data_IF_926457138103
#
_entry.id   IF_926457138103
#
_cell.length_a   1.000
_cell.length_b   1.000
_cell.length_c   1.000
_cell.angle_alpha   90.00
_cell.angle_beta   90.00
_cell.angle_gamma   90.00
#
_symmetry.space_group_name_H-M   'P 1'
#
loop_
_entity.id
_entity.type
_entity.pdbx_description
1 polymer ?
#
# COMPACT_ATOMS: atom_id res chain seq x y z
N UNK A 1 -2.19 -3.22 -17.92
CA UNK A 1 -1.31 -4.44 -18.23
C UNK A 1 -2.67 -5.99 -18.18
N UNK A 2 -1.69 -6.93 -18.87
CA UNK A 2 -2.75 -8.19 -19.01
C UNK A 2 -2.23 -8.91 -18.23
N UNK A 3 -2.22 -8.55 -16.76
CA UNK A 3 -1.28 -9.52 -15.46
C UNK A 3 -2.59 -10.69 -15.29
N UNK A 4 -3.57 -10.51 -15.48
CA UNK A 4 -4.78 -12.06 -15.56
C UNK A 4 -5.25 -11.82 -16.59
N UNK A 5 -6.19 -12.89 -16.82
CA UNK A 5 -6.88 -13.14 -17.81
C UNK A 5 -8.57 -12.52 -17.77
N UNK A 6 -9.18 -12.93 -19.06
CA UNK A 6 -10.76 -12.63 -18.93
C UNK A 6 -11.43 -13.02 -17.89
N UNK A 7 -11.14 -14.46 -17.25
CA UNK A 7 -11.51 -15.20 -16.82
C UNK A 7 -11.69 -14.84 -15.25
N UNK A 8 -10.27 -14.92 -15.24
CA UNK A 8 -10.08 -14.36 -13.79
C UNK A 8 -9.72 -12.97 -13.25
N UNK A 9 -10.01 -11.96 -14.32
CA UNK A 9 -10.69 -10.77 -13.90
C UNK A 9 -11.92 -10.19 -13.70
N UNK A 10 -12.95 -11.30 -14.20
CA UNK A 10 -14.26 -11.25 -13.56
C UNK A 10 -14.60 -11.60 -12.13
N UNK A 11 -13.68 -12.45 -11.84
CA UNK A 11 -13.64 -12.87 -10.29
C UNK A 11 -13.32 -11.94 -9.57
N UNK A 12 -11.82 -11.55 -10.20
CA UNK A 12 -11.29 -10.22 -9.29
C UNK A 12 -12.34 -8.92 -9.43
N UNK A 13 -13.10 -8.75 -9.94
CA UNK A 13 -14.17 -7.63 -9.87
C UNK A 13 -15.34 -8.38 -8.96
N UNK A 14 -15.56 -9.29 -8.71
CA UNK A 14 -16.70 -9.77 -8.03
C UNK A 14 -16.04 -9.67 -6.38
N UNK A 15 -14.32 -10.20 -6.04
CA UNK A 15 -14.33 -10.02 -5.12
C UNK A 15 -14.07 -8.26 -4.84
N UNK A 16 -13.95 -7.47 -5.51
CA UNK A 16 -13.74 -6.07 -5.37
C UNK A 16 -15.44 -5.69 -5.29
N UNK A 17 -16.00 -6.42 -5.54
CA UNK A 17 -17.37 -5.79 -5.42
C UNK A 17 -17.85 -5.76 -4.14
N UNK A 18 -17.17 -7.20 -3.11
CA UNK A 18 -17.43 -7.58 -2.05
C UNK A 18 -16.87 -6.60 -1.18
N UNK A 19 -15.77 -6.04 -1.39
CA UNK A 19 -14.98 -5.15 -0.73
C UNK A 19 -15.02 -4.14 -0.57
N UNK A 20 -15.81 -3.30 -1.55
CA UNK A 20 -16.48 -2.08 -1.94
C UNK A 20 -17.95 -1.93 -1.31
N UNK A 21 -18.54 -3.51 -1.04
CA UNK A 21 -19.93 -3.26 0.03
C UNK A 21 -19.37 -3.51 1.46
N UNK A 22 -18.52 -3.72 1.74
CA UNK A 22 -17.59 -4.07 2.98
C UNK A 22 -17.51 -2.71 3.55
N UNK A 23 -17.31 -1.53 2.81
CA UNK A 23 -16.54 -0.81 2.78
C UNK A 23 -17.95 0.11 2.98
N UNK A 24 -18.43 0.51 2.43
CA UNK A 24 -19.86 1.16 2.23
C UNK A 24 -20.58 0.50 3.86
N UNK A 25 -20.73 -0.44 4.00
CA UNK A 25 -21.37 -0.77 5.20
C UNK A 25 -20.57 -0.94 6.20
N UNK A 26 -19.45 -0.13 6.65
CA UNK A 26 -18.38 0.28 7.43
C UNK A 26 -17.97 -0.61 8.22
N UNK A 27 -17.90 -1.83 7.50
CA UNK A 27 -17.35 -3.67 8.06
C UNK A 27 -15.91 -3.69 8.07
N UNK A 28 -15.37 -2.49 8.52
CA UNK A 28 -13.90 -1.96 7.75
C UNK A 28 -12.77 -2.96 8.06
N UNK A 29 -12.61 -3.99 9.40
CA UNK A 29 -11.78 -5.28 9.02
C UNK A 29 -12.17 -6.34 8.19
N UNK A 30 -13.59 -6.54 8.06
CA UNK A 30 -13.87 -7.22 6.82
C UNK A 30 -13.54 -7.13 5.70
N UNK A 31 -13.34 -5.93 5.33
CA UNK A 31 -13.20 -5.40 4.05
C UNK A 31 -11.75 -5.08 3.84
N UNK A 32 -10.93 -4.91 4.66
CA UNK A 32 -9.19 -5.39 5.09
C UNK A 32 -8.98 -6.97 4.86
N UNK A 33 -9.95 -7.85 5.59
CA UNK A 33 -9.41 -9.03 4.91
C UNK A 33 -9.94 -9.81 3.85
N UNK A 34 -10.74 -8.81 3.11
CA UNK A 34 -11.70 -9.53 1.77
C UNK A 34 -10.28 -8.44 0.33
N UNK A 35 -9.83 -7.58 0.64
CA UNK A 35 -9.20 -6.66 -0.43
C UNK A 35 -7.67 -7.42 -0.22
N UNK A 36 -7.15 -8.33 1.09
CA UNK A 36 -5.75 -8.71 1.48
C UNK A 36 -5.94 -10.24 0.12
N UNK A 37 -7.46 -11.14 0.34
CA UNK A 37 -7.61 -12.20 -0.72
C UNK A 37 -8.11 -11.63 -1.90
N UNK A 38 -8.12 -10.46 -2.16
CA UNK A 38 -8.26 -9.89 -3.52
C UNK A 38 -6.97 -9.89 -4.17
N UNK A 39 -5.78 -9.09 -3.21
CA UNK A 39 -4.56 -8.97 -3.79
C UNK A 39 -3.90 -10.40 -4.19
N UNK A 40 -3.63 -11.28 -3.21
CA UNK A 40 -3.11 -12.81 -3.20
C UNK A 40 -3.88 -13.48 -4.24
N UNK A 41 -5.13 -13.25 -4.78
CA UNK A 41 -6.21 -13.89 -5.84
C UNK A 41 -5.20 -12.91 -7.42
N UNK A 42 -4.94 -11.69 -7.45
CA UNK A 42 -4.06 -11.16 -8.18
C UNK A 42 -2.74 -11.75 -8.66
N UNK A 43 -2.59 -11.70 -7.29
CA UNK A 43 -0.96 -11.93 -7.58
C UNK A 43 -0.62 -12.83 -8.13
N UNK A 44 -1.49 -14.06 -7.30
CA UNK A 44 -1.22 -16.08 -7.70
C UNK A 44 -1.70 -16.10 -8.91
N UNK A 45 -2.97 -15.60 -9.84
CA UNK A 45 -2.94 -15.54 -10.38
C UNK A 45 -2.56 -15.04 -11.91
N UNK A 46 -2.25 -14.16 -11.86
CA UNK A 46 -0.61 -13.62 -12.54
C UNK A 46 0.59 -13.79 -12.71
N UNK A 47 0.87 -14.72 -11.51
CA UNK A 47 2.10 -15.04 -11.38
C UNK A 47 3.17 -14.30 -11.21
N UNK A 48 2.37 -13.30 -10.45
CA UNK A 48 3.50 -12.28 -9.94
C UNK A 48 4.51 -12.70 -8.39
N UNK A 49 5.61 -12.53 -8.37
CA UNK A 49 6.35 -12.58 -6.88
C UNK A 49 5.69 -11.44 -6.00
N UNK A 50 5.09 -10.21 -6.78
CA UNK A 50 4.72 -8.82 -5.23
C UNK A 50 4.28 -7.80 -6.87
N UNK A 51 2.71 -7.47 -6.13
CA UNK A 51 2.11 -6.74 -6.65
C UNK A 51 2.74 -5.41 -6.49
N UNK A 52 3.78 -4.75 -5.57
CA UNK A 52 4.68 -3.88 -5.63
C UNK A 52 5.75 -3.53 -6.34
N UNK A 53 5.77 -4.31 -7.39
CA UNK A 53 6.41 -4.16 -8.84
C UNK A 53 6.61 -5.42 -10.25
N UNK A 54 5.59 -5.46 -10.55
CA UNK A 54 4.62 -6.66 -11.50
C UNK A 54 6.24 -7.02 -12.61
N UNK A 55 7.28 -6.25 -12.70
CA UNK A 55 8.71 -6.89 -13.18
C UNK A 55 9.27 -7.79 -12.65
N UNK A 56 9.51 -7.80 -11.09
CA UNK A 56 9.88 -8.98 -10.39
C UNK A 56 9.75 -10.47 -10.65
N UNK A 57 10.51 -11.26 -10.29
CA UNK A 57 10.29 -12.32 -10.70
C UNK A 57 10.23 -13.43 -8.63
N UNK A 58 10.80 -12.26 -8.10
CA UNK A 58 11.21 -12.38 -6.75
C UNK A 58 10.60 -11.43 -5.93
N UNK A 59 10.28 -11.56 -4.39
CA UNK A 59 10.08 -11.07 -3.27
C UNK A 59 10.80 -10.23 -3.03
N UNK A 60 10.90 -8.49 -2.39
CA UNK A 60 11.78 -8.20 -1.46
C UNK A 60 12.67 -9.41 -0.50
N UNK A 61 13.69 -9.26 -0.76
CA UNK A 61 14.58 -9.68 0.01
C UNK A 61 15.20 -8.95 1.97
N UNK A 62 14.39 -7.63 1.83
CA UNK A 62 14.40 -6.86 3.28
C UNK A 62 14.60 -7.53 4.92
N UNK A 63 13.56 -8.51 4.73
CA UNK A 63 13.77 -9.49 6.26
C UNK A 63 15.02 -10.21 6.07
N UNK A 64 15.52 -10.65 5.34
CA UNK A 64 16.85 -11.41 5.40
C UNK A 64 18.21 -10.35 4.95
N UNK A 65 18.16 -9.38 4.29
CA UNK A 65 19.25 -8.17 4.55
C UNK A 65 19.31 -7.14 5.26
N UNK A 66 18.27 -6.37 5.50
CA UNK A 66 17.98 -5.74 6.12
C UNK A 66 17.44 -5.65 8.14
N UNK A 67 16.57 -6.56 7.55
CA UNK A 67 16.64 -6.79 8.99
C UNK A 67 17.56 -7.74 10.10
N UNK A 68 18.65 -8.53 9.33
CA UNK A 68 19.83 -9.04 9.96
C UNK A 68 20.44 -8.07 9.85
N UNK A 69 20.66 -7.58 8.80
CA UNK A 69 21.71 -6.08 9.51
C UNK A 69 21.29 -5.51 10.48
N UNK A 70 20.36 -4.96 10.71
CA UNK A 70 19.81 -4.20 11.75
C UNK A 70 20.06 -5.11 13.14
N UNK A 71 19.69 -6.15 13.30
CA UNK A 71 19.77 -6.77 14.19
C UNK A 71 20.94 -7.22 14.38
N UNK A 72 22.57 -7.20 13.94
CA UNK A 72 23.64 -7.17 13.86
C UNK A 72 24.07 -6.97 15.14
N UNK A 73 24.84 -7.96 16.29
CA UNK A 73 25.84 -7.20 17.44
C UNK A 73 25.76 -5.91 17.55
N UNK A 74 26.81 -5.68 16.43
CA UNK A 74 28.00 -4.69 16.27
C UNK A 74 27.23 -3.47 16.26
N UNK A 75 25.95 -3.17 15.37
CA UNK A 75 25.42 -1.87 14.65
C UNK A 75 24.46 -2.04 15.98
N UNK A 76 23.71 -2.76 16.77
CA UNK A 76 23.00 -2.47 18.07
C UNK A 76 24.06 -2.07 19.25
N UNK A 77 25.55 -2.26 19.28
CA UNK A 77 26.07 -1.96 20.27
C UNK A 77 26.75 -0.64 19.72
N UNK A 78 26.66 -0.09 18.49
CA UNK A 78 26.99 1.13 18.13
C UNK A 78 25.29 2.26 18.28
N UNK A 79 24.36 1.91 18.56
CA UNK A 79 23.69 2.23 18.58
C UNK A 79 23.03 2.48 20.42
N UNK A 80 23.29 1.83 20.78
CA UNK A 80 22.86 1.45 22.37
C UNK A 80 23.26 2.71 23.15
N UNK A 81 24.27 3.81 22.77
CA UNK A 81 24.17 5.10 23.22
C UNK A 81 22.77 6.20 22.84
N UNK A 82 22.36 5.39 22.22
CA UNK A 82 20.73 6.60 21.23
C UNK A 82 19.58 5.65 21.90
N UNK A 83 19.54 4.88 23.11
CA UNK A 83 18.68 3.95 23.89
C UNK A 83 17.85 3.10 22.79
N UNK A 84 19.00 2.24 21.37
CA UNK A 84 18.33 1.21 20.82
C UNK A 84 18.78 -0.16 21.72
N UNK A 85 17.82 -0.77 22.12
CA UNK A 85 17.91 -2.18 23.33
C UNK A 85 18.93 -2.88 22.51
N UNK A 86 19.75 -3.97 22.92
CA UNK A 86 20.20 -5.35 22.35
C UNK A 86 19.05 -5.60 21.71
N UNK A 87 19.57 -6.93 20.59
CA UNK A 87 18.57 -7.73 19.86
C UNK A 87 17.51 -8.80 20.83
N UNK A 88 18.32 -9.17 21.91
CA UNK A 88 17.90 -10.04 22.94
C UNK A 88 16.93 -9.49 23.78
N UNK A 89 16.87 -8.12 23.90
CA UNK A 89 15.89 -7.78 24.53
C UNK A 89 14.46 -7.40 24.13
N UNK A 90 14.82 -6.55 22.42
CA UNK A 90 13.63 -6.16 21.60
C UNK A 90 14.89 -6.14 20.26
N UNK A 91 14.18 -7.57 19.55
CA UNK A 91 14.86 -7.32 17.85
C UNK A 91 13.87 -6.55 17.02
N UNK A 92 14.59 -6.23 15.96
CA UNK A 92 14.09 -5.49 15.30
C UNK A 92 13.27 -6.10 13.97
N UNK A 93 12.41 -5.32 13.94
CA UNK A 93 11.50 -5.61 12.54
C UNK A 93 11.38 -5.08 11.49
N UNK A 94 10.82 -5.45 10.39
CA UNK A 94 10.70 -4.02 9.62
C UNK A 94 9.40 -3.55 9.42
N UNK A 95 8.45 -4.63 9.86
CA UNK A 95 6.53 -4.70 9.82
C UNK A 95 6.10 -5.48 10.85
N UNK A 96 5.59 -4.96 11.88
CA UNK A 96 5.00 -5.37 13.31
C UNK A 96 3.85 -5.99 12.65
N UNK A 97 3.36 -7.55 12.82
CA UNK A 97 2.48 -8.35 12.53
C UNK A 97 1.39 -7.22 13.95
N UNK A 98 1.78 -7.61 14.85
CA UNK A 98 0.63 -6.87 16.17
C UNK A 98 0.22 -5.51 15.75
N UNK A 99 0.72 -4.89 15.44
CA UNK A 99 0.34 -3.42 15.07
C UNK A 99 -0.60 -3.46 13.45
N UNK A 100 -0.42 -4.42 12.59
CA UNK A 100 -0.72 -4.46 11.79
C UNK A 100 -2.80 -5.30 12.19
N UNK A 101 -2.12 -6.23 12.57
CA UNK A 101 -2.97 -7.09 13.80
C UNK A 101 -4.43 -6.04 13.97
N UNK A 102 -4.11 -5.40 14.94
CA UNK A 102 -4.73 -4.22 15.52
C UNK A 102 -5.25 -2.96 14.74
N UNK A 103 -4.48 -2.37 13.97
CA UNK A 103 -4.51 -1.20 13.31
C UNK A 103 -5.20 -1.71 11.53
N UNK A 104 -5.32 -2.95 11.32
CA UNK A 104 -5.39 -3.22 9.84
C UNK A 104 -6.65 -2.89 9.44
N UNK A 105 -7.95 -2.86 10.18
CA UNK A 105 -9.56 -2.30 10.36
C UNK A 105 -9.11 -0.73 9.85
N UNK A 106 -8.07 -0.02 10.22
CA UNK A 106 -8.11 1.43 9.89
C UNK A 106 -7.97 2.00 8.30
N UNK A 107 -7.28 0.86 7.74
CA UNK A 107 -6.76 1.13 6.00
C UNK A 107 -7.70 0.97 4.93
N UNK A 108 -8.61 0.96 5.40
CA UNK A 108 -9.85 0.67 4.70
C UNK A 108 -11.11 1.74 4.68
N UNK A 109 -10.65 2.91 5.46
CA UNK A 109 -11.16 3.87 6.01
C UNK A 109 -10.65 5.35 5.21
N UNK A 110 -11.47 5.43 4.34
CA UNK A 110 -10.95 6.94 3.77
C UNK A 110 -10.15 7.97 4.00
N UNK A 111 -8.80 8.26 4.02
CA UNK A 111 -8.70 10.03 4.24
C UNK A 111 -8.65 10.65 2.65
N UNK A 112 -9.21 10.76 1.98
CA UNK A 112 -9.34 11.43 0.44
C UNK A 112 -9.46 12.69 1.24
N UNK A 113 -10.48 13.35 2.13
CA UNK A 113 -10.80 14.24 2.46
C UNK A 113 -9.69 15.10 2.78
N UNK A 114 -9.02 14.49 3.92
CA UNK A 114 -7.89 15.32 4.28
C UNK A 114 -6.83 16.32 3.24
N UNK A 115 -6.96 15.28 2.46
CA UNK A 115 -5.53 15.82 1.29
C UNK A 115 -6.44 17.30 0.42
N UNK A 116 -7.86 17.02 0.41
CA UNK A 116 -8.57 18.22 -0.23
C UNK A 116 -8.14 19.24 0.79
N UNK A 117 -8.39 19.47 2.11
CA UNK A 117 -8.05 20.31 2.98
C UNK A 117 -6.17 21.04 3.03
N UNK A 118 -5.46 19.95 2.63
CA UNK A 118 -4.35 19.94 2.37
C UNK A 118 -3.90 21.22 1.56
N UNK A 119 -4.21 20.60 0.22
CA UNK A 119 -3.90 21.15 -0.93
C UNK A 119 -4.89 23.12 -0.80
N UNK A 120 -5.78 23.55 0.28
CA UNK A 120 -5.96 24.30 0.30
C UNK A 120 -5.03 25.58 1.25
N UNK A 121 -3.48 25.05 1.66
CA UNK A 121 -2.81 25.60 2.63
C UNK A 121 -1.60 25.37 2.20
N UNK A 122 -1.39 24.14 1.34
CA UNK A 122 0.56 23.83 1.20
C UNK A 122 0.12 23.17 -0.05
N UNK A 123 1.38 23.31 -1.21
CA UNK A 123 1.86 22.29 -2.21
C UNK A 123 2.08 21.42 -1.81
N UNK A 124 1.51 20.02 -2.15
CA UNK A 124 1.43 18.76 -2.09
C UNK A 124 1.97 17.99 -3.18
N UNK A 125 2.59 17.00 -3.34
CA UNK A 125 3.59 16.07 -3.95
C UNK A 125 3.11 14.56 -3.65
N UNK A 126 2.03 14.56 -4.89
CA UNK A 126 1.99 12.87 -5.12
C UNK A 126 2.39 12.08 -5.97
N UNK A 127 3.39 10.90 -5.80
CA UNK A 127 4.30 9.89 -6.63
C UNK A 127 3.62 8.81 -6.48
N UNK A 128 4.18 7.86 -7.95
CA UNK A 128 3.96 6.68 -7.52
C UNK A 128 4.53 5.65 -8.98
N UNK A 129 5.03 4.66 -8.56
CA UNK A 129 5.27 3.87 -9.06
C UNK A 129 4.75 2.93 -10.34
N UNK A 130 4.99 3.01 -11.47
CA UNK A 130 4.49 3.03 -12.69
C UNK A 130 4.34 1.34 -12.92
N UNK A 131 5.00 0.85 -12.00
CA UNK A 131 4.71 -0.83 -12.23
C UNK A 131 4.33 -1.62 -10.84
N UNK A 132 3.85 -0.77 -10.06
CA UNK A 132 3.43 -1.03 -8.45
C UNK A 132 1.96 -1.17 -9.31
N UNK A 133 1.04 -2.18 -8.95
CA UNK A 133 -0.26 -2.79 -9.47
C UNK A 133 -0.63 -3.06 -7.98
N UNK A 134 -0.34 -2.92 -6.55
CA UNK A 134 -1.06 -2.55 -5.79
C UNK A 134 -1.85 -1.17 -4.99
N UNK A 135 -1.18 -0.18 -5.69
CA UNK A 135 -0.67 1.12 -5.24
C UNK A 135 -0.86 1.90 -6.63
N UNK A 136 -0.79 1.17 -7.58
CA UNK A 136 -0.53 1.81 -8.82
C UNK A 136 -1.06 3.54 -9.45
N UNK A 137 -0.81 3.34 -10.47
CA UNK A 137 -0.50 4.70 -11.34
C UNK A 137 -2.41 4.79 -11.74
N UNK A 138 -2.91 3.79 -11.90
CA UNK A 138 -4.46 3.25 -12.24
C UNK A 138 -5.45 3.84 -10.79
N UNK A 139 -5.34 3.28 -9.89
CA UNK A 139 -5.97 3.61 -8.77
C UNK A 139 -5.44 5.12 -7.85
N UNK A 140 -4.55 5.91 -8.37
CA UNK A 140 -4.44 7.09 -8.01
C UNK A 140 -4.98 7.91 -8.48
N UNK A 141 -4.76 8.10 -10.17
CA UNK A 141 -5.11 8.62 -11.03
C UNK A 141 -6.39 9.05 -10.90
N UNK A 142 -7.38 7.56 -10.72
CA UNK A 142 -8.71 7.46 -10.65
C UNK A 142 -9.27 8.75 -9.30
N UNK A 143 -8.83 8.32 -8.35
CA UNK A 143 -9.01 8.89 -6.96
C UNK A 143 -8.64 10.60 -6.94
N UNK A 144 -7.48 10.84 -7.61
CA UNK A 144 -6.93 12.48 -7.65
C UNK A 144 -8.16 13.03 -8.76
N UNK A 145 -8.40 12.43 -9.64
CA UNK A 145 -9.23 12.51 -10.57
C UNK A 145 -10.84 13.33 -9.59
N UNK A 146 -10.80 12.54 -8.89
CA UNK A 146 -12.30 13.02 -7.71
C UNK A 146 -11.99 13.45 -7.24
N UNK A 147 -10.84 13.92 -6.96
CA UNK A 147 -10.65 15.41 -5.68
C UNK A 147 -11.60 16.68 -5.80
N UNK A 148 -11.83 17.28 -5.28
CA UNK A 148 -12.44 18.59 -5.07
C UNK A 148 -11.86 19.26 -4.21
N UNK A 149 -11.11 20.36 -5.13
CA UNK A 149 -10.59 21.43 -4.85
C UNK A 149 -10.04 22.59 -5.47
N UNK A 150 -9.75 23.53 -4.55
CA UNK A 150 -9.34 25.27 -5.91
C UNK A 150 -9.35 24.94 -6.99
N UNK A 151 -7.96 24.27 -6.94
CA UNK A 151 -7.07 24.07 -8.39
C UNK A 151 -7.52 23.05 -8.76
N UNK A 152 -8.38 22.22 -8.59
CA UNK A 152 -8.98 21.18 -9.45
C UNK A 152 -8.76 21.17 -11.26
N UNK A 153 -9.66 22.36 -11.63
CA UNK A 153 -9.65 22.38 -13.07
C UNK A 153 -8.29 23.08 -13.52
N UNK A 154 -7.37 24.08 -13.54
CA UNK A 154 -6.01 23.75 -13.73
C UNK A 154 -5.15 22.85 -13.86
N UNK A 155 -5.43 22.03 -12.45
CA UNK A 155 -4.52 20.26 -12.37
C UNK A 155 -5.21 19.62 -13.77
N UNK A 156 -6.41 19.69 -14.11
CA UNK A 156 -7.13 18.66 -14.83
C UNK A 156 -6.38 19.04 -16.55
N UNK A 157 -6.57 20.60 -16.88
CA UNK A 157 -5.98 21.31 -17.44
C UNK A 157 -4.69 21.52 -18.08
N UNK A 158 -3.88 21.12 -17.00
CA UNK A 158 -2.36 21.14 -17.29
C UNK A 158 -1.83 19.96 -18.24
N UNK A 159 -1.26 20.45 -19.10
CA UNK A 159 -0.29 19.46 -20.12
C UNK A 159 0.85 18.42 -19.15
N UNK A 160 0.23 17.41 -19.49
CA UNK A 160 0.87 16.01 -19.39
C UNK A 160 2.35 16.33 -19.71
N UNK A 161 3.64 16.63 -19.25
CA UNK A 161 4.79 16.71 -20.29
C UNK A 161 5.79 15.91 -20.55
#
# INVERSE_FOLDING_TARGET
>A
MGLIDSVQRKLAEQMQEQVIELVRSREWRAARNMSDVLLAYIATSGGSATLEDVRRNTGYDSRSQVDAYLNSPHLRELLAPSGVPPTSALSWESCSAEVDHIMGHDVMKSVKNLVADLLDYMPVLLYQGQWDAECGVGSNDAWIHTLQWHGHGGFTAARRE
#
